data_IF_153443281402
#
_entry.id   IF_153443281402
#
_cell.length_a   1.000
_cell.length_b   1.000
_cell.length_c   1.000
_cell.angle_alpha   90.00
_cell.angle_beta   90.00
_cell.angle_gamma   90.00
#
_symmetry.space_group_name_H-M   'P 1'
#
loop_
_entity.id
_entity.type
_entity.pdbx_description
1 polymer ?
#
# COMPACT_ATOMS: atom_id res chain seq x y z
N UNK A 1 12.62 -4.40 17.58
CA UNK A 1 12.66 -3.41 16.75
C UNK A 1 10.61 -3.31 17.11
N UNK A 2 10.31 -1.59 16.99
CA UNK A 2 8.83 -1.83 17.55
C UNK A 2 8.18 -2.04 16.30
N UNK A 3 7.15 -2.51 16.84
CA UNK A 3 5.79 -2.87 16.02
C UNK A 3 5.66 -1.83 14.98
N UNK A 4 5.69 -0.43 15.53
CA UNK A 4 5.49 0.54 13.83
C UNK A 4 6.56 0.62 13.00
N UNK A 5 7.88 0.12 13.55
CA UNK A 5 8.65 0.16 12.35
C UNK A 5 8.77 -0.78 11.54
N UNK A 6 8.35 -1.75 12.18
CA UNK A 6 8.01 -3.09 10.95
C UNK A 6 7.28 -3.04 10.00
N UNK A 7 5.25 -2.18 10.28
CA UNK A 7 4.69 -2.10 9.97
C UNK A 7 4.91 -0.69 8.66
N UNK A 8 5.84 0.22 9.18
CA UNK A 8 6.36 1.14 7.93
C UNK A 8 7.11 0.61 7.14
N UNK A 9 8.10 -0.11 7.31
CA UNK A 9 8.79 -1.03 6.52
C UNK A 9 7.91 -1.61 5.32
N UNK A 10 7.05 -2.47 5.49
CA UNK A 10 5.80 -3.35 5.28
C UNK A 10 5.41 -2.39 4.16
N UNK A 11 4.65 -0.97 4.56
CA UNK A 11 3.63 0.23 3.97
C UNK A 11 4.45 0.49 2.36
N UNK A 12 6.03 0.46 3.09
CA UNK A 12 7.07 0.72 2.04
C UNK A 12 7.33 0.19 0.98
N UNK A 13 6.90 -1.54 1.27
CA UNK A 13 7.29 -2.23 0.75
C UNK A 13 6.03 -2.86 -0.23
N UNK A 14 4.66 -2.37 0.30
CA UNK A 14 3.60 -2.43 -1.05
C UNK A 14 3.75 -1.20 -1.77
N UNK A 15 4.35 0.05 -1.42
CA UNK A 15 3.58 1.27 -2.22
C UNK A 15 4.89 0.75 -3.25
N UNK A 16 6.41 0.15 -3.00
CA UNK A 16 7.20 -0.01 -3.93
C UNK A 16 6.54 -0.71 -5.33
N UNK A 17 6.15 -2.20 -4.48
CA UNK A 17 5.29 -3.28 -5.31
C UNK A 17 4.37 -2.75 -6.43
N UNK A 18 3.81 -1.51 -5.82
CA UNK A 18 2.53 -0.94 -6.74
C UNK A 18 2.85 -0.20 -7.50
N UNK A 19 3.81 0.61 -7.19
CA UNK A 19 4.64 2.09 -8.32
C UNK A 19 5.08 0.84 -9.55
N UNK A 20 5.52 -0.69 -9.18
CA UNK A 20 6.67 -1.36 -10.13
C UNK A 20 4.74 -2.10 -11.01
N UNK A 21 3.75 -2.49 -10.55
CA UNK A 21 3.03 -2.95 -11.39
C UNK A 21 2.18 -1.85 -12.02
N UNK A 22 2.06 -0.60 -11.52
CA UNK A 22 1.72 0.24 -12.23
C UNK A 22 2.07 1.04 -13.40
N UNK A 23 3.64 0.74 -13.24
CA UNK A 23 4.64 1.45 -14.39
C UNK A 23 3.86 2.67 -15.10
N UNK A 24 4.36 3.51 -13.88
CA UNK A 24 3.83 5.12 -13.94
C UNK A 24 2.53 5.34 -14.55
N UNK A 25 1.43 4.71 -14.21
CA UNK A 25 0.10 4.81 -14.56
C UNK A 25 -0.60 5.16 -12.76
N UNK A 26 -0.89 6.76 -13.01
CA UNK A 26 -1.37 6.82 -11.21
C UNK A 26 -2.61 6.46 -11.13
N UNK A 27 -3.61 5.90 -12.36
CA UNK A 27 -4.99 5.28 -11.88
C UNK A 27 -5.14 3.84 -12.07
N UNK A 28 -4.07 3.19 -11.74
CA UNK A 28 -4.33 2.01 -11.81
C UNK A 28 -4.53 0.97 -10.59
N UNK A 29 -5.44 0.27 -10.24
CA UNK A 29 -6.16 -0.06 -9.31
C UNK A 29 -5.11 -1.69 -9.01
N UNK A 30 -4.64 -1.56 -7.92
CA UNK A 30 -4.09 -2.97 -7.49
C UNK A 30 -5.26 -3.38 -6.33
N UNK A 31 -5.15 -5.10 -6.48
CA UNK A 31 -5.52 -5.89 -5.25
C UNK A 31 -4.69 -5.50 -4.10
N UNK A 32 -5.59 -5.75 -3.04
CA UNK A 32 -4.49 -5.64 -1.78
C UNK A 32 -3.96 -7.06 -1.64
N UNK A 33 -4.41 -8.13 -2.21
CA UNK A 33 -4.42 -9.70 -2.16
C UNK A 33 -3.42 -9.83 -2.71
N UNK A 34 -3.25 -9.01 -3.86
CA UNK A 34 -2.56 -9.68 -4.92
C UNK A 34 -0.91 -9.13 -4.54
N UNK A 35 -0.72 -8.28 -3.54
CA UNK A 35 0.66 -7.61 -3.41
C UNK A 35 0.52 -7.87 -2.34
N UNK A 36 -0.22 -8.86 -1.24
CA UNK A 36 0.58 -9.42 -0.18
C UNK A 36 0.93 -10.71 -0.44
N UNK A 37 0.62 -11.53 -1.16
CA UNK A 37 0.60 -12.73 -2.31
C UNK A 37 2.28 -12.47 -3.07
N UNK A 38 2.64 -11.12 -3.35
CA UNK A 38 3.58 -10.93 -4.24
C UNK A 38 5.06 -10.84 -2.80
N UNK A 39 4.53 -10.19 -2.07
CA UNK A 39 5.23 -9.64 -0.94
C UNK A 39 5.34 -10.65 0.56
N UNK A 40 5.00 -11.88 0.77
CA UNK A 40 4.49 -13.34 1.20
C UNK A 40 4.39 -12.80 2.67
N UNK A 41 2.92 -11.65 2.90
CA UNK A 41 2.47 -11.40 3.79
C UNK A 41 1.51 -11.50 4.15
N UNK A 42 0.99 -11.91 5.42
CA UNK A 42 -0.42 -12.52 6.02
C UNK A 42 -1.23 -11.50 6.03
N UNK A 43 -2.39 -11.66 6.32
CA UNK A 43 -3.30 -10.80 5.71
C UNK A 43 -3.68 -9.49 6.88
N UNK A 44 -3.26 -9.73 8.45
CA UNK A 44 -3.19 -9.04 9.13
C UNK A 44 -1.64 -7.71 9.36
N UNK A 45 -0.69 -8.69 8.96
CA UNK A 45 0.21 -7.52 8.52
C UNK A 45 0.01 -6.50 6.64
N UNK A 46 -0.46 -7.29 6.16
CA UNK A 46 -1.33 -6.22 4.67
C UNK A 46 -2.35 -5.41 5.02
N UNK A 47 -2.98 -5.40 6.46
CA UNK A 47 -4.21 -4.50 6.36
C UNK A 47 -3.39 -3.34 7.20
N UNK A 48 -2.65 -3.92 7.86
CA UNK A 48 -2.08 -2.58 8.65
C UNK A 48 -1.02 -2.26 7.72
N UNK A 49 -0.35 -2.47 6.78
CA UNK A 49 0.96 -2.10 6.37
C UNK A 49 -0.39 -1.13 5.55
N UNK A 50 -1.57 -1.47 4.80
CA UNK A 50 -2.23 -0.21 3.52
C UNK A 50 -2.88 0.35 4.38
N UNK A 51 -3.67 0.86 5.37
CA UNK A 51 -4.01 1.53 6.44
C UNK A 51 -2.77 2.73 7.01
N UNK A 52 -1.95 1.91 6.97
CA UNK A 52 -0.62 3.24 7.40
C UNK A 52 -0.31 3.79 6.31
N UNK A 53 -0.03 3.15 4.93
CA UNK A 53 0.18 4.06 3.41
C UNK A 53 -1.15 4.67 3.41
N UNK A 54 -2.29 4.40 3.25
CA UNK A 54 -3.23 5.07 3.22
C UNK A 54 -2.94 6.64 4.38
N UNK A 55 -2.72 6.13 5.39
CA UNK A 55 -2.69 7.56 6.71
C UNK A 55 -1.28 8.69 6.12
N UNK A 56 -0.58 8.16 5.56
CA UNK A 56 0.74 8.79 4.99
C UNK A 56 0.45 9.06 3.36
N UNK A 57 -0.90 9.17 3.17
CA UNK A 57 -1.62 9.56 1.75
C UNK A 57 -0.48 8.77 0.44
N UNK A 58 0.01 7.74 0.70
CA UNK A 58 0.71 7.10 -0.59
C UNK A 58 -0.73 6.49 -1.37
N UNK A 59 -2.04 5.60 -0.63
CA UNK A 59 -2.60 5.31 -1.72
C UNK A 59 -4.42 6.03 -1.07
N UNK A 60 -4.37 5.34 -2.44
CA UNK A 60 -6.25 5.96 -2.29
C UNK A 60 -6.58 4.42 -2.20
N UNK A 61 -7.71 3.96 -1.71
CA UNK A 61 -8.37 2.40 -1.37
C UNK A 61 -10.41 2.90 -1.97
N UNK A 62 -10.82 2.23 -2.41
CA UNK A 62 -11.98 2.11 -2.73
C UNK A 62 -12.55 0.97 -1.65
N UNK A 63 -13.78 1.56 -0.77
CA UNK A 63 -14.07 0.87 -0.11
C UNK A 63 -13.69 0.70 1.47
N UNK A 64 -14.48 0.24 2.31
CA UNK A 64 -13.65 -0.21 3.93
C UNK A 64 -14.36 -1.99 4.46
N UNK A 65 -13.39 -2.78 4.55
CA UNK A 65 -12.16 -2.42 4.56
C UNK A 65 -11.52 -2.58 2.95
N UNK A 66 -10.08 -1.83 2.79
CA UNK A 66 -9.74 -1.40 1.50
C UNK A 66 -9.67 -2.82 0.54
N UNK A 67 -10.25 -3.31 -0.21
CA UNK A 67 -9.83 -4.38 -1.53
C UNK A 67 -8.87 -4.23 -2.51
N UNK A 68 -8.88 -2.92 -2.69
CA UNK A 68 -7.72 -2.44 -3.94
C UNK A 68 -7.64 -0.91 -3.80
N UNK A 69 -6.20 -1.07 -3.71
CA UNK A 69 -5.69 0.51 -3.74
C UNK A 69 -4.57 1.15 -5.22
N UNK A 70 -4.59 1.95 -4.79
CA UNK A 70 -3.66 2.86 -6.16
C UNK A 70 -2.94 4.00 -5.38
N UNK A 71 -2.07 4.19 -6.38
CA UNK A 71 -1.04 5.69 -6.23
C UNK A 71 -1.78 6.91 -5.99
N UNK A 72 -1.56 7.33 -4.55
CA UNK A 72 -2.22 8.99 -4.45
C UNK A 72 -1.58 9.42 -5.38
N UNK A 73 -1.84 10.52 -6.28
CA UNK A 73 -2.00 11.39 -7.39
C UNK A 73 -1.12 12.96 -6.12
N UNK A 74 -1.58 13.00 -4.82
CA UNK A 74 -1.05 14.29 -4.45
C UNK A 74 0.63 14.06 -4.43
N UNK A 75 1.21 14.94 -5.13
CA UNK A 75 2.39 15.33 -4.63
C UNK A 75 2.60 16.11 -2.85
N UNK A 76 3.14 15.52 -2.33
CA UNK A 76 3.52 15.80 -0.99
C UNK A 76 4.14 17.31 -1.90
N UNK A 77 3.97 18.52 -1.31
CA UNK A 77 4.31 19.47 -1.26
C UNK A 77 5.51 19.16 -0.30
N UNK A 78 6.95 19.20 -0.76
CA UNK A 78 8.48 19.27 -0.11
C UNK A 78 8.41 20.76 0.48
#
# INVERSE_FOLDING_TARGET
MSKQADTDRTAQAMRADVVRVAGGRPCHWVAVHDIAERLGLDDQTSDAAVRRAIDQGWFVADGEPPHSVRLSVIAVAT
#
